data_IF_701794248693
#
_entry.id   IF_701794248693
#
_cell.length_a   1.000
_cell.length_b   1.000
_cell.length_c   1.000
_cell.angle_alpha   90.00
_cell.angle_beta   90.00
_cell.angle_gamma   90.00
#
_symmetry.space_group_name_H-M   'P 1'
#
loop_
_entity.id
_entity.type
_entity.pdbx_description
1 polymer ?
#
# COMPACT_ATOMS: atom_id res chain seq x y z
N UNK A 1 33.91 -5.33 40.15
CA UNK A 1 34.38 -4.38 38.88
C UNK A 1 35.10 -5.86 37.99
N UNK A 2 34.75 -5.16 36.98
CA UNK A 2 34.80 -6.07 35.18
C UNK A 2 34.48 -5.00 34.35
N UNK A 3 35.55 -4.46 33.86
CA UNK A 3 35.52 -3.72 32.29
C UNK A 3 35.57 -4.44 31.58
N UNK A 4 34.62 -4.61 30.45
CA UNK A 4 35.36 -5.14 28.88
C UNK A 4 34.62 -4.11 27.83
N UNK A 5 35.55 -3.30 27.28
CA UNK A 5 35.45 -2.66 26.40
C UNK A 5 35.88 -3.69 25.27
N UNK A 6 34.80 -3.24 23.81
CA UNK A 6 35.33 -3.33 22.59
C UNK A 6 34.03 -2.85 21.78
N UNK A 7 34.10 -2.71 20.42
CA UNK A 7 35.11 -2.14 19.67
C UNK A 7 34.26 -1.88 18.71
N UNK A 8 33.91 -0.10 17.99
CA UNK A 8 32.97 -0.19 16.79
C UNK A 8 33.98 -0.41 15.59
N UNK A 9 33.36 -1.25 14.70
CA UNK A 9 33.55 -1.63 13.20
C UNK A 9 32.40 -0.54 12.31
N UNK A 10 33.21 0.49 11.92
CA UNK A 10 32.53 1.68 10.68
C UNK A 10 32.75 0.90 9.26
N UNK A 11 32.39 0.52 8.28
CA UNK A 11 32.52 -0.13 7.19
C UNK A 11 31.90 1.39 6.32
N UNK A 12 32.70 2.36 5.76
CA UNK A 12 32.83 3.08 4.56
C UNK A 12 33.64 2.18 3.36
N UNK A 13 32.52 2.29 2.65
CA UNK A 13 32.76 2.05 0.81
C UNK A 13 32.44 2.75 -0.11
N UNK A 14 33.12 3.48 -0.47
CA UNK A 14 33.32 4.88 -1.44
C UNK A 14 33.90 4.18 -2.51
N UNK A 15 32.99 3.35 -3.63
CA UNK A 15 33.96 3.44 -4.63
C UNK A 15 33.58 4.59 -5.97
N UNK A 16 34.14 5.66 -5.93
CA UNK A 16 33.91 6.54 -6.92
C UNK A 16 35.11 6.13 -8.25
N UNK A 17 34.27 5.39 -8.81
CA UNK A 17 34.65 5.17 -10.37
C UNK A 17 34.92 6.45 -11.13
N UNK A 18 35.10 7.74 -11.42
CA UNK A 18 35.68 8.18 -11.99
C UNK A 18 36.52 8.14 -13.18
N UNK A 19 36.49 7.31 -14.23
CA UNK A 19 37.54 7.12 -15.40
C UNK A 19 37.05 7.87 -16.44
N UNK A 20 38.41 8.77 -16.96
CA UNK A 20 37.83 9.47 -17.92
C UNK A 20 37.06 10.30 -19.53
N UNK A 21 37.67 11.14 -19.56
CA UNK A 21 37.60 12.38 -20.29
C UNK A 21 38.25 12.60 -21.78
N UNK A 22 37.49 12.34 -22.39
CA UNK A 22 37.40 12.83 -24.15
C UNK A 22 36.27 14.00 -24.83
N UNK A 23 37.02 15.24 -25.12
CA UNK A 23 35.73 15.82 -26.11
C UNK A 23 35.58 15.48 -27.06
N UNK A 24 34.32 15.56 -27.82
CA UNK A 24 34.00 15.34 -29.38
C UNK A 24 32.65 16.74 -29.45
N UNK A 25 33.11 17.29 -30.10
CA UNK A 25 31.95 18.09 -30.72
C UNK A 25 30.92 17.99 -31.80
N UNK A 26 29.78 17.95 -31.73
CA UNK A 26 28.84 17.96 -32.95
C UNK A 26 27.86 16.75 -33.03
N UNK A 27 26.35 17.05 -32.86
CA UNK A 27 25.72 15.92 -33.63
C UNK A 27 24.06 16.46 -32.36
N UNK A 28 23.43 17.21 -33.33
CA UNK A 28 22.02 16.86 -33.37
C UNK A 28 21.76 15.66 -33.66
N UNK A 29 20.31 15.11 -33.03
CA UNK A 29 19.73 13.79 -33.68
C UNK A 29 18.46 13.59 -32.61
N UNK A 30 17.52 14.41 -33.29
CA UNK A 30 16.11 13.40 -32.82
C UNK A 30 16.16 12.14 -32.99
N UNK A 31 15.49 12.17 -31.03
CA UNK A 31 14.34 10.86 -31.31
C UNK A 31 14.58 10.32 -29.65
N UNK A 32 13.06 10.35 -29.21
CA UNK A 32 12.94 9.26 -28.13
C UNK A 32 13.02 8.57 -26.77
N UNK A 33 12.40 9.11 -25.94
CA UNK A 33 11.20 8.47 -24.78
C UNK A 33 12.17 8.12 -24.42
N UNK A 34 12.57 8.08 -22.67
CA UNK A 34 12.12 6.99 -21.50
C UNK A 34 11.93 8.21 -20.00
N UNK A 35 10.20 7.74 -19.54
CA UNK A 35 10.14 7.78 -18.38
C UNK A 35 10.93 7.49 -17.26
N UNK A 36 11.52 8.45 -16.39
CA UNK A 36 11.79 7.90 -15.22
C UNK A 36 11.20 8.04 -14.09
N UNK A 37 9.58 7.97 -14.23
CA UNK A 37 8.76 8.53 -12.91
C UNK A 37 9.26 7.61 -12.09
N UNK A 38 9.66 8.66 -11.15
CA UNK A 38 10.32 7.88 -9.83
C UNK A 38 9.01 8.06 -8.90
N UNK A 39 8.80 6.10 -8.28
CA UNK A 39 7.64 6.23 -7.54
C UNK A 39 7.30 6.99 -6.52
N UNK A 40 6.29 7.45 -6.41
CA UNK A 40 5.96 8.17 -5.15
C UNK A 40 6.14 7.76 -3.82
N UNK A 41 6.56 8.34 -3.25
CA UNK A 41 6.62 8.85 -1.72
C UNK A 41 5.82 8.18 -0.96
N UNK A 42 5.79 7.13 -0.48
CA UNK A 42 4.94 6.03 0.80
C UNK A 42 4.70 7.57 1.85
N UNK A 43 3.68 7.95 2.02
CA UNK A 43 3.55 8.56 3.18
C UNK A 43 4.38 7.42 4.42
N UNK A 44 5.18 8.14 5.32
CA UNK A 44 5.78 7.30 6.28
C UNK A 44 4.58 7.96 7.74
N UNK A 45 3.52 6.80 7.68
CA UNK A 45 2.96 6.95 8.77
C UNK A 45 2.97 7.46 10.24
N UNK A 46 2.90 8.76 10.56
CA UNK A 46 3.23 9.41 11.82
C UNK A 46 2.45 8.71 12.89
N UNK A 47 3.82 7.74 13.36
CA UNK A 47 3.17 7.13 14.50
C UNK A 47 2.46 8.23 15.76
N UNK A 48 1.35 8.60 15.37
CA UNK A 48 0.46 9.48 16.70
C UNK A 48 0.59 8.29 18.02
N UNK A 49 0.89 8.61 18.63
CA UNK A 49 1.85 7.96 20.08
C UNK A 49 0.19 8.23 20.97
N UNK A 50 -0.52 7.38 20.77
CA UNK A 50 -1.35 7.44 22.03
C UNK A 50 -2.20 5.79 22.00
N UNK A 51 -1.60 4.90 22.17
CA UNK A 51 -2.12 3.54 22.61
C UNK A 51 -1.70 2.86 23.82
N UNK A 52 -2.26 3.12 24.66
CA UNK A 52 -2.18 2.55 25.73
C UNK A 52 -3.73 2.90 26.70
N UNK A 53 -4.79 3.66 25.86
CA UNK A 53 -5.97 3.21 26.45
C UNK A 53 -6.94 1.65 25.47
N UNK A 54 -7.18 0.89 26.45
CA UNK A 54 -8.03 -0.22 26.18
C UNK A 54 -7.42 -1.05 25.21
N UNK A 55 -6.08 -1.59 25.59
CA UNK A 55 -6.08 -3.15 25.22
C UNK A 55 -7.18 -3.97 26.09
N UNK A 56 -8.47 -3.87 25.64
CA UNK A 56 -9.76 -4.51 26.13
C UNK A 56 -9.20 -5.59 25.58
N UNK A 57 -9.45 -6.87 26.38
CA UNK A 57 -9.70 -8.54 26.11
C UNK A 57 -10.73 -8.64 25.05
N UNK A 58 -10.00 -7.84 23.31
CA UNK A 58 -10.82 -8.30 22.30
C UNK A 58 -10.83 -10.07 21.88
N UNK A 59 -12.33 -10.66 22.21
CA UNK A 59 -12.50 -12.24 22.31
C UNK A 59 -12.07 -12.74 21.01
N UNK A 60 -11.68 -14.07 20.57
CA UNK A 60 -12.06 -14.55 19.57
C UNK A 60 -13.19 -14.40 18.80
N UNK A 61 -14.33 -14.44 19.07
CA UNK A 61 -15.45 -14.12 18.71
C UNK A 61 -15.73 -12.40 17.97
N UNK A 62 -15.26 -11.40 18.91
CA UNK A 62 -15.17 -10.42 18.37
C UNK A 62 -14.41 -10.54 17.13
N UNK A 63 -13.15 -10.45 17.03
CA UNK A 63 -12.45 -10.74 15.86
C UNK A 63 -13.16 -11.61 14.53
N UNK A 64 -14.14 -12.71 15.02
CA UNK A 64 -14.59 -13.31 13.78
C UNK A 64 -15.80 -12.52 13.47
N UNK A 65 -16.46 -11.49 14.29
CA UNK A 65 -17.64 -11.04 14.47
C UNK A 65 -17.18 -9.64 13.22
N UNK A 66 -15.99 -8.91 13.45
CA UNK A 66 -15.40 -8.17 12.73
C UNK A 66 -15.25 -8.59 11.31
N UNK A 67 -14.27 -9.49 10.83
CA UNK A 67 -14.03 -10.15 9.63
C UNK A 67 -15.41 -10.78 8.95
N UNK A 68 -16.49 -10.96 9.64
CA UNK A 68 -17.60 -11.56 9.02
C UNK A 68 -18.41 -10.27 8.72
N UNK A 69 -18.53 -9.17 9.48
CA UNK A 69 -18.66 -7.82 9.20
C UNK A 69 -18.03 -7.56 7.58
N UNK A 70 -16.65 -7.15 7.78
CA UNK A 70 -15.99 -6.63 6.87
C UNK A 70 -16.34 -7.45 5.08
N UNK A 71 -16.40 -8.95 5.47
CA UNK A 71 -17.13 -9.94 4.84
C UNK A 71 -17.94 -9.62 3.78
N UNK A 72 -19.03 -9.16 4.57
CA UNK A 72 -20.36 -8.75 4.02
C UNK A 72 -19.85 -7.34 3.29
N UNK A 73 -19.25 -6.23 3.68
CA UNK A 73 -19.32 -5.17 3.27
C UNK A 73 -18.77 -5.27 1.68
N UNK A 74 -17.34 -6.09 1.89
CA UNK A 74 -16.79 -6.44 0.29
C UNK A 74 -17.62 -7.54 -0.17
N UNK A 75 -18.62 -7.98 -0.28
CA UNK A 75 -19.88 -8.52 -0.98
C UNK A 75 -19.86 -7.46 -2.38
N UNK A 76 -20.78 -6.56 -1.28
CA UNK A 76 -21.28 -5.40 -2.13
C UNK A 76 -20.46 -4.52 -2.77
N UNK A 77 -19.19 -4.38 -2.01
CA UNK A 77 -18.16 -3.73 -3.07
C UNK A 77 -17.73 -4.48 -4.07
N UNK A 78 -17.44 -6.01 -4.51
CA UNK A 78 -17.12 -6.20 -5.56
C UNK A 78 -18.01 -6.09 -6.30
N UNK A 79 -19.83 -6.76 -6.45
CA UNK A 79 -20.24 -6.03 -6.95
C UNK A 79 -20.20 -4.71 -7.92
N UNK A 80 -20.04 -3.61 -7.13
CA UNK A 80 -19.83 -2.51 -7.42
C UNK A 80 -18.73 -2.15 -8.73
N UNK A 81 -17.43 -3.50 -8.47
CA UNK A 81 -16.32 -3.29 -8.95
C UNK A 81 -16.75 -3.96 -9.90
N UNK A 82 -17.34 -5.12 -10.14
CA UNK A 82 -17.59 -5.66 -11.36
C UNK A 82 -18.69 -4.97 -12.44
N UNK A 83 -19.68 -4.45 -11.78
CA UNK A 83 -20.51 -3.42 -12.67
C UNK A 83 -19.32 -2.46 -13.71
N UNK A 84 -18.43 -1.62 -12.61
CA UNK A 84 -17.24 -0.90 -12.67
C UNK A 84 -16.46 -1.64 -14.16
N UNK A 85 -16.23 -2.68 -13.87
CA UNK A 85 -15.00 -2.95 -14.93
C UNK A 85 -15.97 -3.72 -16.24
N UNK A 86 -17.35 -3.94 -15.74
CA UNK A 86 -18.30 -4.46 -17.07
C UNK A 86 -18.56 -3.25 -17.74
N UNK A 87 -18.84 -1.43 -17.14
CA UNK A 87 -18.76 -0.61 -18.01
C UNK A 87 -17.53 0.00 -18.73
N UNK A 88 -16.55 -0.19 -18.28
CA UNK A 88 -15.36 0.05 -18.83
C UNK A 88 -15.13 -0.32 -19.96
N UNK A 89 -15.48 -1.97 -19.94
CA UNK A 89 -15.50 -2.95 -21.52
C UNK A 89 -16.83 -2.64 -22.76
N UNK A 90 -18.01 -2.54 -21.89
CA UNK A 90 -19.03 -2.29 -23.51
C UNK A 90 -19.08 -0.62 -23.31
N UNK A 91 -18.67 0.30 -22.18
CA UNK A 91 -18.58 2.28 -22.89
C UNK A 91 -18.07 2.47 -23.59
N UNK A 92 -17.01 1.90 -23.63
CA UNK A 92 -15.34 2.47 -24.77
C UNK A 92 -14.37 3.43 -23.77
N UNK A 93 -14.85 3.07 -22.35
CA UNK A 93 -13.43 4.02 -21.88
C UNK A 93 -14.11 5.05 -20.90
N UNK A 94 -15.16 4.89 -20.62
CA UNK A 94 -16.22 5.53 -19.48
C UNK A 94 -15.26 5.61 -17.49
N UNK A 95 -14.82 4.30 -17.35
CA UNK A 95 -13.81 3.85 -16.30
C UNK A 95 -12.29 4.11 -17.30
N UNK A 96 -11.44 4.93 -16.35
CA UNK A 96 -10.06 4.24 -17.12
C UNK A 96 -9.49 3.21 -16.72
N UNK A 97 -8.25 2.51 -17.37
CA UNK A 97 -7.62 1.53 -16.94
C UNK A 97 -6.49 1.78 -15.60
N UNK A 98 -6.15 3.29 -15.42
CA UNK A 98 -5.62 3.57 -14.68
C UNK A 98 -6.79 3.32 -13.15
N UNK A 99 -7.70 3.47 -13.05
CA UNK A 99 -8.68 3.26 -11.95
C UNK A 99 -8.88 1.59 -11.80
N UNK A 100 -9.27 1.02 -12.71
CA UNK A 100 -9.12 -0.29 -12.33
C UNK A 100 -8.16 -1.15 -12.09
N UNK A 101 -6.81 -0.12 -12.39
CA UNK A 101 -5.89 -0.91 -11.82
C UNK A 101 -5.76 -0.51 -10.34
N UNK A 102 -5.91 0.77 -9.58
CA UNK A 102 -6.27 0.94 -8.82
C UNK A 102 -6.52 0.55 -7.72
N UNK A 103 -8.26 0.07 -8.10
CA UNK A 103 -9.31 -0.50 -7.73
C UNK A 103 -8.64 -2.19 -7.19
N UNK A 104 -8.09 -2.81 -7.89
CA UNK A 104 -7.21 -4.06 -7.74
C UNK A 104 -5.82 -3.61 -7.00
N UNK A 105 -5.19 -3.16 -6.70
CA UNK A 105 -4.41 -2.99 -5.64
C UNK A 105 -4.54 -3.10 -4.52
N UNK A 106 -6.06 -2.14 -4.59
CA UNK A 106 -7.05 -1.60 -2.93
C UNK A 106 -7.36 -2.93 -2.59
N UNK A 107 -7.92 -3.72 -3.30
CA UNK A 107 -8.54 -4.91 -3.29
C UNK A 107 -7.41 -6.08 -2.83
N UNK A 108 -6.15 -6.35 -3.38
CA UNK A 108 -5.15 -6.85 -2.98
C UNK A 108 -4.48 -6.40 -1.57
N UNK A 109 -4.77 -4.80 -1.20
CA UNK A 109 -4.17 -4.52 0.15
C UNK A 109 -5.25 -4.89 1.28
N UNK A 110 -6.49 -5.30 1.06
CA UNK A 110 -7.68 -5.50 1.81
C UNK A 110 -7.61 -7.29 2.36
N UNK A 111 -7.13 -7.44 1.23
CA UNK A 111 -6.90 -9.54 1.05
C UNK A 111 -5.65 -9.97 1.95
N UNK A 112 -4.78 -9.09 1.92
CA UNK A 112 -3.48 -8.93 2.80
C UNK A 112 -3.65 -8.77 4.23
N UNK A 113 -4.51 -7.59 4.52
CA UNK A 113 -4.83 -6.81 6.19
C UNK A 113 -5.79 -8.06 6.67
N UNK A 114 -7.10 -8.62 5.84
CA UNK A 114 -7.80 -9.67 6.38
C UNK A 114 -7.06 -10.75 6.96
N UNK A 115 -5.65 -11.07 5.67
CA UNK A 115 -5.23 -12.88 6.65
C UNK A 115 -3.98 -11.79 7.92
N UNK A 116 -3.66 -10.75 8.10
CA UNK A 116 -3.56 -10.72 9.58
C UNK A 116 -4.74 -10.83 10.64
N UNK A 117 -5.50 -10.92 10.53
CA UNK A 117 -6.42 -10.87 11.68
C UNK A 117 -6.51 -12.13 12.41
N UNK A 118 -5.97 -13.42 10.99
CA UNK A 118 -5.77 -14.82 11.84
C UNK A 118 -4.89 -14.69 12.73
N UNK A 119 -4.01 -14.11 12.84
CA UNK A 119 -2.75 -13.74 13.46
C UNK A 119 -2.77 -12.58 15.04
N UNK A 120 -3.83 -12.15 14.41
CA UNK A 120 -3.88 -11.00 15.58
C UNK A 120 -4.09 -11.29 17.29
N UNK A 121 -3.13 -10.77 17.68
CA UNK A 121 -3.15 -11.19 19.31
C UNK A 121 -4.24 -10.04 19.62
N UNK A 122 -4.35 -10.12 21.04
CA UNK A 122 -5.13 -8.83 21.64
C UNK A 122 -4.16 -7.54 21.76
N UNK A 123 -2.79 -7.69 21.86
CA UNK A 123 -1.97 -6.49 21.78
C UNK A 123 -1.77 -5.71 20.85
N UNK A 124 -1.84 -6.67 19.33
CA UNK A 124 -1.77 -5.91 18.45
C UNK A 124 -3.47 -5.97 17.10
N UNK A 125 -4.21 -6.35 17.94
CA UNK A 125 -5.60 -6.35 17.17
C UNK A 125 -6.60 -5.00 16.83
N UNK A 126 -5.80 -3.98 17.81
CA UNK A 126 -6.17 -2.44 17.17
C UNK A 126 -5.59 -1.96 15.76
N UNK A 127 -4.40 -2.66 16.18
CA UNK A 127 -3.70 -2.22 14.61
C UNK A 127 -4.20 -2.73 13.82
N UNK A 128 -4.01 -4.08 13.69
CA UNK A 128 -5.00 -4.70 12.55
C UNK A 128 -6.48 -4.62 11.95
N UNK A 129 -7.14 -4.13 13.31
CA UNK A 129 -8.51 -3.66 12.62
C UNK A 129 -8.17 -2.28 11.96
N UNK A 130 -7.38 -1.48 12.36
CA UNK A 130 -7.34 -0.03 11.65
C UNK A 130 -7.17 -0.52 10.45
N UNK A 131 -5.84 -1.49 10.02
CA UNK A 131 -5.30 -1.37 8.90
C UNK A 131 -6.46 -1.59 7.83
N UNK A 132 -7.06 -2.90 8.37
CA UNK A 132 -7.81 -3.83 7.47
C UNK A 132 -9.14 -2.66 6.90
N UNK A 133 -9.65 -1.70 8.17
CA UNK A 133 -10.48 -0.90 8.36
C UNK A 133 -10.26 0.30 6.76
N UNK A 134 -8.93 0.84 7.10
CA UNK A 134 -8.28 1.89 6.07
C UNK A 134 -8.06 1.20 4.74
N UNK A 135 -7.84 0.10 4.51
CA UNK A 135 -7.84 -0.58 3.36
C UNK A 135 -9.26 -0.89 2.73
N UNK A 136 -10.38 -1.24 3.41
CA UNK A 136 -11.64 -0.64 3.01
C UNK A 136 -11.89 0.20 2.32
N UNK A 137 -11.89 1.30 3.12
CA UNK A 137 -12.19 2.95 2.97
C UNK A 137 -11.35 3.26 1.89
N UNK A 138 -9.83 2.71 1.76
CA UNK A 138 -9.25 2.89 0.06
C UNK A 138 -10.08 2.51 -0.78
N UNK A 139 -10.54 1.33 -0.77
CA UNK A 139 -10.95 0.26 -1.64
C UNK A 139 -12.31 1.08 -2.22
N UNK A 140 -13.20 1.57 -1.57
CA UNK A 140 -14.14 2.53 -1.40
C UNK A 140 -14.47 3.94 -2.34
N UNK A 141 -12.85 4.47 -1.45
CA UNK A 141 -12.94 5.54 -2.52
C UNK A 141 -12.12 5.46 -3.22
N UNK A 142 -11.52 4.51 -3.92
CA UNK A 142 -11.10 4.33 -5.72
C UNK A 142 -11.96 3.46 -6.30
N UNK A 143 -13.00 2.62 -6.20
CA UNK A 143 -14.30 2.65 -7.00
C UNK A 143 -15.52 4.00 -6.81
N UNK A 144 -14.95 4.95 -6.06
CA UNK A 144 -16.18 5.99 -6.09
C UNK A 144 -14.96 7.08 -7.12
N UNK A 145 -14.05 7.16 -7.32
CA UNK A 145 -13.33 7.92 -7.68
C UNK A 145 -13.28 7.31 -9.32
N UNK A 146 -13.39 5.89 -9.33
CA UNK A 146 -13.52 5.29 -10.77
C UNK A 146 -14.95 5.25 -11.64
N UNK A 147 -15.93 5.89 -10.93
CA UNK A 147 -17.17 6.27 -10.94
C UNK A 147 -17.51 7.15 -12.66
N UNK A 148 -18.03 6.69 -13.58
CA UNK A 148 -18.11 7.83 -14.64
C UNK A 148 -18.90 9.22 -14.14
N UNK A 149 -18.34 10.30 -14.68
CA UNK A 149 -18.80 11.86 -14.45
C UNK A 149 -20.15 11.81 -15.15
#
# INVERSE_FOLDING_TARGET
MGKLTFATALLLGAAAGCGDRESGEGGAGDGRDTLSQAPAAVPEAQQSSDASADAGDFGFEQRQDFVATIRQRLATKDQQIEELTAQAKSTGGSVSDRALANIRAARQAVNRNLGRVDNATAANWQEVRNAVTDAVDALTEAAERAQPK
#
